data_IF_729110230269
#
_entry.id   IF_729110230269
#
_cell.length_a   1.000
_cell.length_b   1.000
_cell.length_c   1.000
_cell.angle_alpha   90.00
_cell.angle_beta   90.00
_cell.angle_gamma   90.00
#
_symmetry.space_group_name_H-M   'P 1'
#
loop_
_entity.id
_entity.type
_entity.pdbx_description
1 polymer ?
#
# COMPACT_ATOMS: atom_id res chain seq x y z
N UNK A 1 -17.90 15.16 -20.68
CA UNK A 1 -18.62 13.78 -21.15
C UNK A 1 -19.08 12.99 -20.08
N UNK A 2 -20.44 13.16 -19.90
CA UNK A 2 -20.91 12.01 -18.68
C UNK A 2 -20.35 10.71 -18.72
N UNK A 3 -19.85 10.18 -19.47
CA UNK A 3 -19.03 8.93 -19.46
C UNK A 3 -17.78 9.00 -18.85
N UNK A 4 -16.96 9.90 -18.52
CA UNK A 4 -15.72 9.73 -17.83
C UNK A 4 -15.94 9.99 -15.62
N UNK A 5 -17.23 10.52 -15.37
CA UNK A 5 -17.87 10.77 -14.19
C UNK A 5 -17.30 9.14 -12.99
N UNK A 6 -17.72 8.06 -13.74
CA UNK A 6 -17.26 6.75 -12.52
C UNK A 6 -15.55 6.03 -12.93
N UNK A 7 -14.95 7.10 -14.05
CA UNK A 7 -13.46 7.49 -13.80
C UNK A 7 -12.94 8.02 -12.85
N UNK A 8 -13.61 9.58 -12.78
CA UNK A 8 -13.13 9.85 -11.86
C UNK A 8 -13.65 9.77 -10.45
N UNK A 9 -14.42 9.14 -9.93
CA UNK A 9 -15.09 8.98 -8.59
C UNK A 9 -14.15 7.64 -8.29
N UNK A 10 -13.72 6.31 -9.19
CA UNK A 10 -12.67 5.62 -8.81
C UNK A 10 -11.21 6.24 -8.63
N UNK A 11 -10.94 7.15 -9.88
CA UNK A 11 -9.72 7.60 -9.17
C UNK A 11 -9.26 8.85 -7.68
N UNK A 12 -10.70 9.29 -7.11
CA UNK A 12 -10.31 9.88 -5.98
C UNK A 12 -11.00 9.02 -4.82
N UNK A 13 -11.53 7.56 -5.19
CA UNK A 13 -11.64 6.90 -4.13
C UNK A 13 -9.57 6.16 -3.78
N UNK A 14 -9.36 5.74 -4.80
CA UNK A 14 -7.85 5.21 -5.16
C UNK A 14 -7.01 6.01 -4.64
N UNK A 15 -6.78 7.24 -4.56
CA UNK A 15 -6.26 8.34 -4.26
C UNK A 15 -6.60 8.33 -2.73
N UNK A 16 -7.73 8.81 -2.22
CA UNK A 16 -7.92 8.81 -0.45
C UNK A 16 -7.62 7.31 -0.10
N UNK A 17 -7.76 5.68 -0.80
CA UNK A 17 -7.06 4.86 0.02
C UNK A 17 -5.87 5.20 0.28
N UNK A 18 -4.45 5.61 -0.86
CA UNK A 18 -3.67 5.44 -1.50
C UNK A 18 -2.96 6.41 -0.23
N UNK A 19 -3.55 7.76 -0.04
CA UNK A 19 -3.21 8.39 0.86
C UNK A 19 -3.23 8.01 2.20
N UNK A 20 -4.25 7.09 2.57
CA UNK A 20 -4.48 6.40 4.13
C UNK A 20 -3.16 5.02 4.67
N UNK A 21 -3.20 4.04 2.91
CA UNK A 21 -1.58 3.29 3.20
C UNK A 21 -0.66 3.82 3.14
N UNK A 22 -0.31 5.02 2.52
CA UNK A 22 0.74 5.51 2.70
C UNK A 22 1.49 6.55 4.02
N UNK A 23 0.24 7.24 4.64
CA UNK A 23 0.43 7.66 5.47
C UNK A 23 0.53 6.87 7.11
N UNK A 24 -0.34 5.77 6.88
CA UNK A 24 -0.32 4.50 7.50
C UNK A 24 1.52 4.02 7.87
N UNK A 25 1.74 3.54 7.25
CA UNK A 25 3.09 2.83 6.74
C UNK A 25 4.53 3.90 7.33
N UNK A 26 4.03 4.90 6.78
CA UNK A 26 4.94 6.63 7.42
C UNK A 26 5.03 6.58 8.41
N UNK A 27 3.38 6.60 9.21
CA UNK A 27 3.15 6.74 10.82
C UNK A 27 3.89 5.33 11.51
N UNK A 28 3.83 4.50 11.24
CA UNK A 28 4.82 3.04 11.68
C UNK A 28 6.03 3.22 11.60
N UNK A 29 6.38 4.12 10.71
CA UNK A 29 7.94 4.55 10.44
C UNK A 29 8.57 3.32 9.24
N UNK A 30 8.13 2.56 8.52
CA UNK A 30 7.91 1.94 7.07
C UNK A 30 8.14 3.17 6.24
N UNK A 31 9.23 3.53 5.61
CA UNK A 31 9.28 4.40 4.75
C UNK A 31 8.59 3.70 3.52
N UNK A 32 7.61 4.77 3.19
CA UNK A 32 6.97 4.82 2.26
C UNK A 32 6.41 5.73 1.01
N UNK A 33 7.55 6.03 -0.12
CA UNK A 33 7.37 7.34 -1.04
C UNK A 33 5.92 7.45 -1.14
N UNK A 34 5.18 8.51 -1.93
CA UNK A 34 4.02 8.40 -2.21
C UNK A 34 3.80 8.14 -3.64
N UNK A 35 3.57 7.37 -4.56
CA UNK A 35 3.38 7.03 -5.77
C UNK A 35 2.17 7.76 -6.27
N UNK A 36 2.90 8.26 -7.68
CA UNK A 36 2.30 8.69 -8.54
C UNK A 36 1.52 8.53 -9.62
N UNK A 37 1.12 7.11 -9.34
CA UNK A 37 0.14 6.28 -10.65
C UNK A 37 0.19 4.99 -9.88
N UNK A 38 -0.98 4.24 -10.68
CA UNK A 38 -1.76 2.73 -10.09
C UNK A 38 -1.92 2.97 -8.62
N UNK A 39 -2.26 2.07 -7.91
CA UNK A 39 -3.15 1.98 -6.59
C UNK A 39 -1.88 0.93 -5.76
N UNK A 40 -0.85 0.99 -5.98
CA UNK A 40 0.22 0.01 -4.99
C UNK A 40 0.85 1.01 -3.99
N UNK A 41 1.26 0.52 -3.21
CA UNK A 41 1.99 0.79 -2.20
C UNK A 41 3.17 -0.05 -1.91
N UNK A 42 4.37 0.85 -1.61
CA UNK A 42 6.30 -0.14 -1.26
C UNK A 42 6.97 -0.06 -0.19
N UNK A 43 6.27 -0.20 1.22
CA UNK A 43 6.51 0.05 1.93
C UNK A 43 7.92 -0.66 2.18
N UNK A 44 9.06 0.07 2.58
CA UNK A 44 10.49 -0.29 3.28
C UNK A 44 9.85 -1.16 4.31
N UNK A 45 10.33 -2.04 4.41
CA UNK A 45 10.68 -3.56 5.33
C UNK A 45 11.96 -3.35 5.87
N UNK A 46 13.11 -2.70 5.71
CA UNK A 46 13.93 -2.65 6.56
C UNK A 46 14.40 -3.66 7.75
N UNK A 47 13.68 -2.18 8.48
CA UNK A 47 13.94 -1.98 9.82
C UNK A 47 13.15 -3.42 10.66
N UNK A 48 12.46 -3.83 9.88
CA UNK A 48 12.04 -5.18 10.57
C UNK A 48 13.43 -6.21 10.47
N UNK A 49 14.11 -6.06 9.91
CA UNK A 49 15.83 -7.18 9.26
C UNK A 49 15.16 -8.48 9.27
N UNK A 50 13.56 -8.32 8.26
CA UNK A 50 13.02 -9.58 7.70
C UNK A 50 13.04 -9.38 6.42
N UNK A 51 13.61 -10.91 5.52
CA UNK A 51 13.57 -10.89 4.41
C UNK A 51 12.21 -10.86 3.50
N UNK A 52 11.39 -10.20 2.09
CA UNK A 52 10.20 -10.07 1.72
C UNK A 52 9.18 -11.08 2.03
N UNK A 53 9.91 -12.34 1.42
CA UNK A 53 8.41 -13.72 1.48
C UNK A 53 8.76 -13.59 3.34
N UNK A 54 9.53 -13.64 3.72
CA UNK A 54 9.13 -14.04 5.05
C UNK A 54 8.22 -13.01 5.98
N UNK A 55 8.56 -12.02 6.06
CA UNK A 55 7.33 -10.82 5.93
C UNK A 55 6.20 -10.55 5.41
N UNK A 56 6.31 -11.12 3.98
CA UNK A 56 5.13 -11.71 3.89
C UNK A 56 3.89 -12.90 4.57
N UNK A 57 4.66 -13.79 4.11
CA UNK A 57 4.05 -14.79 5.04
C UNK A 57 3.70 -14.75 6.29
N UNK A 58 4.27 -14.18 7.27
CA UNK A 58 4.33 -13.72 8.64
C UNK A 58 3.12 -12.96 8.87
N UNK A 59 2.76 -11.82 7.84
CA UNK A 59 1.89 -11.37 7.66
C UNK A 59 0.64 -11.74 7.56
N UNK A 60 0.49 -12.47 6.50
CA UNK A 60 -0.68 -13.43 6.08
C UNK A 60 -0.97 -14.70 7.30
N UNK A 61 -0.24 -15.38 7.46
CA UNK A 61 -0.21 -16.69 8.73
C UNK A 61 -0.87 -15.98 10.61
N UNK A 62 -0.19 -14.80 10.58
CA UNK A 62 -0.52 -14.36 11.76
C UNK A 62 -1.59 -13.29 12.10
N UNK A 63 -1.51 -12.76 10.83
CA UNK A 63 -2.62 -11.14 10.80
C UNK A 63 -3.55 -11.27 9.66
N UNK A 64 -3.89 -12.40 8.97
CA UNK A 64 -4.43 -12.95 7.80
C UNK A 64 -4.72 -11.77 6.65
N UNK A 65 -3.35 -10.82 6.79
CA UNK A 65 -3.13 -9.66 5.35
C UNK A 65 -1.83 -10.47 4.48
N UNK A 66 -2.33 -10.67 3.39
CA UNK A 66 -1.92 -10.67 2.02
C UNK A 66 -0.77 -9.93 1.29
N UNK A 67 0.19 -9.99 1.67
CA UNK A 67 1.28 -9.05 0.25
C UNK A 67 1.87 -9.75 -0.53
N UNK A 68 2.59 -8.90 -1.78
CA UNK A 68 3.27 -9.35 -2.62
C UNK A 68 4.76 -9.06 -1.88
N UNK A 69 5.46 -10.07 -2.17
CA UNK A 69 7.04 -9.94 -1.82
C UNK A 69 7.89 -8.91 -2.59
N UNK A 70 9.03 -8.40 -2.10
CA UNK A 70 9.59 -7.39 -3.28
C UNK A 70 11.08 -7.40 -2.96
#
# INVERSE_FOLDING_TARGET
PENQKFVAEMRDEYNRRRQLIVNGFNTLGMDCFEPKGAFYAFPSIKRTGMAGDKFAMTLLEEEEVAMVPG
#
